data_IF_490535832917
#
_entry.id   IF_490535832917
#
_cell.length_a   1.000
_cell.length_b   1.000
_cell.length_c   1.000
_cell.angle_alpha   90.00
_cell.angle_beta   90.00
_cell.angle_gamma   90.00
#
_symmetry.space_group_name_H-M   'P 1'
#
loop_
_entity.id
_entity.type
_entity.pdbx_description
1 polymer ?
#
# COMPACT_ATOMS: atom_id res chain seq x y z
N UNK A 1 -20.31 31.09 0.98
CA UNK A 1 -18.56 31.31 1.85
C UNK A 1 -18.42 30.52 2.79
N UNK A 2 -17.99 29.52 2.39
CA UNK A 2 -17.14 28.60 3.66
C UNK A 2 -17.04 28.84 4.20
N UNK A 3 -16.58 28.83 5.58
CA UNK A 3 -16.38 29.03 6.63
C UNK A 3 -14.86 28.25 7.01
N UNK A 4 -13.63 28.41 6.69
CA UNK A 4 -12.27 28.28 6.71
C UNK A 4 -12.11 27.71 8.38
N UNK A 5 -12.79 26.29 8.51
CA UNK A 5 -11.95 26.43 10.02
C UNK A 5 -10.82 26.51 10.46
N UNK A 6 -9.92 27.92 11.22
CA UNK A 6 -9.08 27.83 11.42
C UNK A 6 -8.23 27.06 12.67
N UNK A 7 -7.52 26.29 12.00
CA UNK A 7 -6.78 25.17 12.67
C UNK A 7 -5.75 26.17 13.73
N UNK A 8 -5.88 25.86 15.25
CA UNK A 8 -4.95 26.92 15.71
C UNK A 8 -3.65 25.63 16.60
N UNK A 9 -2.42 25.75 15.80
CA UNK A 9 -1.53 25.27 16.20
C UNK A 9 -1.41 25.36 18.12
N UNK A 10 -0.99 24.77 18.95
CA UNK A 10 -0.78 24.93 20.38
C UNK A 10 0.25 25.47 20.39
N UNK A 11 1.17 26.75 21.55
CA UNK A 11 2.10 26.98 21.54
C UNK A 11 3.48 26.18 21.59
N UNK A 12 3.40 24.91 21.94
CA UNK A 12 4.17 24.00 21.98
C UNK A 12 5.01 23.70 20.64
N UNK A 13 3.52 23.04 19.79
CA UNK A 13 3.51 22.54 18.22
C UNK A 13 4.02 24.26 17.62
N UNK A 14 3.47 25.30 17.80
CA UNK A 14 4.70 26.58 17.28
C UNK A 14 6.25 26.67 17.71
N UNK A 15 6.61 26.13 18.79
CA UNK A 15 8.30 26.55 19.07
C UNK A 15 8.44 25.46 18.75
N UNK A 16 8.37 24.50 18.56
CA UNK A 16 8.90 23.13 17.59
C UNK A 16 9.17 23.60 15.86
N UNK A 17 7.96 23.84 15.21
CA UNK A 17 7.75 24.42 13.98
C UNK A 17 9.03 25.50 13.86
N UNK A 18 8.97 26.55 14.25
CA UNK A 18 9.79 27.26 14.66
C UNK A 18 10.99 26.91 15.22
N UNK A 19 11.45 25.68 15.85
CA UNK A 19 12.32 25.13 15.70
C UNK A 19 13.36 24.67 14.67
N UNK A 20 12.35 24.15 13.77
CA UNK A 20 12.72 23.07 12.40
C UNK A 20 12.85 24.29 11.18
N UNK A 21 12.38 25.92 11.51
CA UNK A 21 12.56 26.10 10.22
C UNK A 21 14.00 26.70 10.64
N UNK A 22 14.89 26.88 12.08
CA UNK A 22 15.98 27.56 11.67
C UNK A 22 17.02 26.46 11.09
N UNK A 23 16.79 25.28 10.72
CA UNK A 23 17.37 24.27 10.35
C UNK A 23 17.74 23.83 8.93
N UNK A 24 16.41 24.52 8.20
CA UNK A 24 15.78 24.38 6.77
C UNK A 24 16.53 25.25 6.39
N UNK A 25 16.97 25.29 4.96
CA UNK A 25 17.92 25.84 4.07
C UNK A 25 16.52 26.93 3.64
N UNK A 26 17.24 28.42 3.46
CA UNK A 26 16.53 29.92 3.42
C UNK A 26 15.51 29.76 2.07
N UNK A 27 14.73 29.43 2.30
CA UNK A 27 13.72 29.61 1.34
C UNK A 27 12.41 28.82 0.92
N UNK A 28 12.18 27.70 1.79
CA UNK A 28 10.95 26.81 1.90
C UNK A 28 9.75 27.72 2.70
N UNK A 29 8.44 27.10 2.31
CA UNK A 29 7.21 27.46 2.67
C UNK A 29 6.77 26.58 3.68
N UNK A 30 5.66 26.93 5.02
CA UNK A 30 6.01 26.44 6.01
C UNK A 30 4.97 24.90 5.73
N UNK A 31 4.28 24.88 4.19
CA UNK A 31 3.15 23.73 3.66
C UNK A 31 4.58 22.57 3.03
N UNK A 32 5.78 23.27 2.87
CA UNK A 32 7.00 22.30 2.21
C UNK A 32 7.68 21.36 3.74
N UNK A 33 7.51 22.67 4.83
CA UNK A 33 8.64 21.55 5.43
C UNK A 33 6.97 20.83 6.35
N UNK A 34 5.84 20.99 6.40
CA UNK A 34 4.74 20.02 7.27
C UNK A 34 4.80 18.86 6.58
N UNK A 35 5.00 18.93 4.60
CA UNK A 35 3.96 17.76 3.46
C UNK A 35 6.23 17.38 4.10
N UNK A 36 6.81 17.66 4.12
CA UNK A 36 8.23 17.01 4.27
C UNK A 36 8.19 15.94 5.62
N UNK A 37 7.33 16.99 6.59
CA UNK A 37 7.52 16.28 8.31
C UNK A 37 6.06 14.78 7.79
N UNK A 38 5.35 14.54 6.88
CA UNK A 38 4.55 14.16 6.77
C UNK A 38 5.05 12.94 5.99
N UNK A 39 5.82 13.03 5.20
CA UNK A 39 6.54 11.90 4.34
C UNK A 39 7.74 11.44 5.26
N UNK A 40 8.31 12.18 5.91
CA UNK A 40 9.46 11.59 6.85
C UNK A 40 8.55 10.34 7.92
N UNK A 41 7.07 11.17 8.63
CA UNK A 41 6.41 9.78 8.83
C UNK A 41 5.67 8.63 8.88
N UNK A 42 5.31 9.03 7.66
CA UNK A 42 4.84 8.16 6.71
C UNK A 42 6.26 6.74 6.11
N UNK A 43 7.20 7.08 6.00
CA UNK A 43 8.41 6.57 5.37
C UNK A 43 8.80 6.03 6.87
N UNK A 44 8.62 6.53 7.72
CA UNK A 44 9.32 5.48 8.70
C UNK A 44 7.51 4.35 9.90
N UNK A 45 7.22 4.89 9.40
CA UNK A 45 5.73 4.15 9.73
C UNK A 45 5.71 3.23 8.63
N UNK A 46 5.78 2.78 7.69
CA UNK A 46 5.84 1.88 6.12
C UNK A 46 6.80 1.08 6.97
N UNK A 47 7.74 1.64 7.01
CA UNK A 47 9.15 0.50 6.89
C UNK A 47 8.79 -0.45 8.05
N UNK A 48 8.20 -0.27 9.44
CA UNK A 48 7.08 -1.28 10.26
C UNK A 48 6.25 -1.76 10.22
N UNK A 49 5.20 -1.29 9.38
CA UNK A 49 3.95 -2.20 9.07
C UNK A 49 4.10 -2.93 8.24
N UNK A 50 4.75 -2.50 7.05
CA UNK A 50 5.08 -3.40 5.91
C UNK A 50 6.26 -4.36 6.26
N UNK A 51 6.76 -4.59 6.98
CA UNK A 51 7.74 -5.87 7.72
C UNK A 51 7.26 -6.78 8.66
N UNK A 52 6.36 -5.78 9.44
CA UNK A 52 5.14 -6.99 10.51
C UNK A 52 3.90 -7.72 9.36
N UNK A 53 3.91 -6.70 8.46
CA UNK A 53 2.43 -7.37 7.51
C UNK A 53 3.11 -8.75 6.98
N UNK A 54 4.55 -8.62 6.11
CA UNK A 54 5.03 -9.59 5.64
C UNK A 54 5.11 -10.63 6.23
N UNK A 55 5.36 -10.52 7.48
CA UNK A 55 5.39 -11.41 8.41
C UNK A 55 4.26 -12.41 8.66
N UNK A 56 2.91 -11.60 9.13
CA UNK A 56 1.87 -12.24 9.45
C UNK A 56 1.53 -12.88 8.44
N UNK A 57 1.12 -12.53 6.82
CA UNK A 57 1.43 -12.56 5.79
C UNK A 57 1.51 -13.86 5.62
N UNK A 58 2.76 -14.58 5.64
CA UNK A 58 4.25 -15.67 5.66
C UNK A 58 3.74 -16.89 6.50
N UNK A 59 3.64 -16.40 8.11
CA UNK A 59 2.81 -17.28 8.75
C UNK A 59 1.69 -18.35 8.20
N UNK A 60 1.04 -17.50 7.24
CA UNK A 60 -0.37 -17.73 6.86
C UNK A 60 -0.55 -18.55 5.33
N UNK A 61 0.57 -18.53 4.92
CA UNK A 61 0.81 -19.65 3.31
C UNK A 61 1.46 -20.57 3.38
N UNK A 62 0.68 -21.49 2.99
CA UNK A 62 1.58 -23.17 2.95
C UNK A 62 2.04 -23.45 2.49
N UNK A 63 2.84 -23.26 1.57
CA UNK A 63 3.95 -23.66 0.50
C UNK A 63 5.22 -22.46 0.63
N UNK A 64 6.63 -22.87 0.49
CA UNK A 64 7.47 -21.90 -0.13
C UNK A 64 7.55 -21.52 -1.31
N UNK A 65 6.82 -22.55 -2.57
CA UNK A 65 6.13 -21.49 -3.21
C UNK A 65 5.28 -20.15 -3.57
N UNK A 66 4.92 -20.23 -2.72
CA UNK A 66 3.64 -19.48 -2.07
C UNK A 66 4.41 -18.25 -1.74
N UNK A 67 4.95 -18.36 -0.91
CA UNK A 67 6.10 -17.54 -0.15
C UNK A 67 7.14 -16.94 -0.81
N UNK A 68 7.31 -17.50 -2.20
CA UNK A 68 8.23 -16.54 -2.78
C UNK A 68 7.36 -15.51 -3.98
N UNK A 69 6.36 -16.27 -4.34
CA UNK A 69 5.24 -15.44 -4.75
C UNK A 69 4.68 -14.02 -4.48
N UNK A 70 4.36 -14.66 -2.99
CA UNK A 70 4.08 -13.33 -2.30
C UNK A 70 4.90 -12.42 -2.52
N UNK A 71 5.86 -12.68 -1.84
CA UNK A 71 7.23 -11.49 -1.77
C UNK A 71 7.67 -10.84 -2.77
N UNK A 72 7.57 -12.02 -3.64
CA UNK A 72 7.56 -11.11 -5.33
C UNK A 72 6.65 -9.76 -5.79
N UNK A 73 5.53 -10.16 -5.42
CA UNK A 73 4.62 -9.35 -5.72
C UNK A 73 4.71 -8.27 -4.82
N UNK A 74 4.77 -8.66 -3.40
CA UNK A 74 5.24 -7.49 -2.41
C UNK A 74 6.15 -5.72 -2.78
N UNK A 75 7.46 -6.81 -3.48
CA UNK A 75 8.71 -5.82 -3.74
C UNK A 75 8.10 -5.35 -4.86
N UNK A 76 7.22 -5.36 -5.98
CA UNK A 76 6.14 -4.40 -6.85
C UNK A 76 5.42 -3.86 -6.41
N UNK A 77 4.93 -4.07 -5.55
CA UNK A 77 3.65 -3.22 -4.90
C UNK A 77 4.11 -2.12 -4.13
N UNK A 78 5.52 -2.43 -3.04
CA UNK A 78 6.12 -1.16 -2.40
C UNK A 78 6.29 0.01 -2.84
N UNK A 79 6.82 -0.09 -3.88
CA UNK A 79 7.25 0.75 -4.61
C UNK A 79 5.97 1.61 -5.07
N UNK A 80 4.80 1.18 -5.34
CA UNK A 80 3.67 2.02 -5.39
C UNK A 80 2.94 2.05 -4.35
N UNK A 81 3.09 1.66 -3.34
CA UNK A 81 2.30 2.08 -2.30
C UNK A 81 3.19 3.12 -1.38
N UNK A 82 4.61 3.45 -1.62
CA UNK A 82 5.05 4.74 -1.36
C UNK A 82 5.01 5.75 -2.11
N UNK A 83 4.78 5.85 -3.86
CA UNK A 83 4.36 6.71 -4.56
C UNK A 83 2.70 7.16 -4.04
N UNK A 84 2.17 6.45 -3.88
CA UNK A 84 0.69 6.52 -3.81
C UNK A 84 0.29 6.97 -2.34
N UNK A 85 1.30 7.22 -1.29
CA UNK A 85 0.73 7.47 0.30
C UNK A 85 -0.13 5.96 0.54
N UNK A 86 0.34 4.72 0.31
CA UNK A 86 -0.74 3.78 1.18
C UNK A 86 0.46 2.89 1.33
N UNK A 87 -0.31 2.24 2.37
CA UNK A 87 0.79 0.95 3.11
C UNK A 87 0.72 0.14 2.12
N UNK A 88 1.47 -1.08 2.27
CA UNK A 88 1.64 -2.05 1.40
C UNK A 88 0.34 -3.31 1.32
N UNK A 89 -0.19 -3.23 2.65
CA UNK A 89 -1.24 -3.93 2.69
C UNK A 89 -2.38 -3.92 1.72
N UNK A 90 -2.68 -1.96 1.66
CA UNK A 90 -3.56 -1.70 0.70
C UNK A 90 -3.60 -1.79 -0.42
N UNK A 91 -2.06 -1.87 -1.06
CA UNK A 91 -2.25 -2.48 -2.27
C UNK A 91 -1.80 -3.59 -2.67
N UNK A 92 -1.81 -4.80 -1.69
CA UNK A 92 -1.94 -6.15 -1.62
C UNK A 92 -3.88 -6.20 -1.42
N UNK A 93 -4.20 -5.52 -1.10
CA UNK A 93 -6.04 -5.50 -1.08
C UNK A 93 -6.36 -5.19 -2.78
N UNK A 94 -6.29 -4.59 -3.30
CA UNK A 94 -6.41 -3.93 -4.52
C UNK A 94 -5.86 -4.88 -5.49
N UNK A 95 -4.92 -5.19 -5.19
CA UNK A 95 -4.25 -5.95 -6.57
C UNK A 95 -4.94 -7.93 -6.48
N UNK A 96 -5.12 -8.08 -5.24
CA UNK A 96 -6.16 -9.59 -5.30
C UNK A 96 -7.60 -9.15 -5.51
N UNK A 97 -8.17 -7.95 -5.27
CA UNK A 97 -9.63 -7.33 -5.97
C UNK A 97 -9.50 -7.78 -7.64
N UNK A 98 -8.08 -7.03 -8.14
CA UNK A 98 -7.98 -7.08 -9.47
C UNK A 98 -8.07 -8.55 -9.75
N UNK A 99 -7.24 -9.63 -8.99
CA UNK A 99 -7.46 -10.80 -9.75
C UNK A 99 -8.60 -11.16 -10.17
N UNK A 100 -9.20 -11.08 -8.55
CA UNK A 100 -10.54 -11.81 -8.62
C UNK A 100 -11.67 -11.03 -9.45
N UNK A 101 -11.67 -9.68 -9.56
CA UNK A 101 -12.16 -9.31 -11.00
C UNK A 101 -11.61 -9.64 -12.52
N UNK A 102 -10.46 -9.69 -12.73
CA UNK A 102 -10.19 -10.56 -13.95
C UNK A 102 -11.22 -11.68 -14.63
N UNK A 103 -11.04 -12.61 -13.29
CA UNK A 103 -11.90 -13.74 -13.65
C UNK A 103 -13.19 -13.32 -13.28
N UNK A 104 -14.03 -12.52 -12.74
CA UNK A 104 -15.35 -12.19 -12.96
C UNK A 104 -15.99 -12.17 -14.16
N UNK A 105 -15.06 -10.67 -14.64
CA UNK A 105 -15.10 -9.77 -15.89
C UNK A 105 -14.82 -10.26 -17.28
N UNK A 106 -14.00 -11.71 -17.89
CA UNK A 106 -14.22 -11.79 -19.07
C UNK A 106 -14.84 -11.04 -20.28
N UNK A 107 -16.33 -10.84 -19.15
CA UNK A 107 -17.45 -9.92 -20.52
C UNK A 107 -18.36 -8.70 -20.25
N UNK A 108 -17.53 -7.92 -19.51
CA UNK A 108 -18.06 -6.68 -19.52
C UNK A 108 -17.50 -5.60 -19.10
N UNK A 109 -17.60 -4.76 -20.48
CA UNK A 109 -16.71 -3.52 -20.89
C UNK A 109 -16.88 -2.35 -19.84
N UNK A 110 -17.91 -2.68 -18.75
CA UNK A 110 -18.42 -1.28 -18.01
C UNK A 110 -18.19 -0.49 -16.19
N UNK A 111 -16.88 -1.81 -15.91
CA UNK A 111 -16.40 -1.26 -14.74
C UNK A 111 -15.73 -0.01 -14.71
N UNK A 112 -16.20 1.02 -13.74
CA UNK A 112 -15.38 1.84 -13.68
C UNK A 112 -13.86 2.02 -13.97
N UNK A 113 -13.28 2.82 -14.27
CA UNK A 113 -11.99 2.90 -14.97
C UNK A 113 -11.32 3.38 -13.62
N UNK A 114 -11.64 2.64 -11.95
CA UNK A 114 -10.56 3.25 -11.11
C UNK A 114 -8.62 2.77 -11.30
N UNK A 115 -8.14 3.03 -12.50
CA UNK A 115 -6.70 2.72 -12.03
C UNK A 115 -6.35 1.26 -12.13
N UNK A 116 -7.10 0.24 -11.98
CA UNK A 116 -6.08 -1.11 -12.22
C UNK A 116 -5.50 -0.90 -13.13
N UNK A 117 -4.65 -0.76 -13.76
CA UNK A 117 -3.59 -0.80 -14.96
C UNK A 117 -2.59 -1.40 -14.47
N UNK A 118 -2.34 -0.53 -13.22
CA UNK A 118 -0.89 -0.92 -12.58
C UNK A 118 -1.00 -2.43 -11.89
N UNK A 119 -1.96 -2.88 -11.82
CA UNK A 119 -1.97 -4.44 -10.84
C UNK A 119 -1.95 -5.18 -12.40
N UNK A 120 -2.88 -5.03 -13.32
CA UNK A 120 -2.19 -6.06 -14.07
C UNK A 120 -1.04 -5.79 -14.93
N UNK A 121 -0.91 -4.95 -15.23
CA UNK A 121 0.69 -5.17 -15.25
C UNK A 121 1.70 -5.47 -14.12
N UNK A 122 1.44 -5.64 -12.86
CA UNK A 122 2.37 -6.64 -11.77
C UNK A 122 1.88 -7.84 -12.08
N UNK A 123 0.50 -8.80 -12.14
CA UNK A 123 0.06 -10.03 -13.10
C UNK A 123 0.79 -10.41 -13.85
N UNK A 124 0.61 -9.57 -15.16
CA UNK A 124 1.33 -9.76 -16.38
C UNK A 124 2.86 -10.15 -16.06
N UNK A 125 3.87 -9.38 -15.05
CA UNK A 125 5.14 -9.57 -15.21
C UNK A 125 5.39 -11.13 -14.41
N UNK A 126 4.37 -10.96 -13.57
CA UNK A 126 4.38 -12.11 -12.11
C UNK A 126 4.38 -13.38 -13.13
N UNK A 127 3.05 -13.48 -14.29
CA UNK A 127 3.06 -14.88 -15.33
C UNK A 127 3.92 -15.08 -16.34
N UNK A 128 4.86 -13.60 -16.66
CA UNK A 128 5.88 -14.37 -17.63
C UNK A 128 6.92 -14.55 -17.02
N UNK A 129 7.54 -14.66 -15.76
CA UNK A 129 8.52 -15.53 -15.04
C UNK A 129 8.52 -16.76 -15.28
N UNK A 130 7.30 -17.35 -15.84
CA UNK A 130 7.13 -18.90 -15.91
C UNK A 130 6.91 -19.84 -14.99
N UNK A 131 8.02 -19.38 -13.57
CA UNK A 131 7.45 -19.91 -12.28
C UNK A 131 6.51 -20.65 -11.61
N UNK A 132 5.57 -19.28 -12.22
CA UNK A 132 4.11 -18.68 -11.07
C UNK A 132 2.97 -18.75 -12.25
N UNK A 133 2.40 -20.04 -11.82
CA UNK A 133 0.68 -19.69 -13.03
C UNK A 133 -0.34 -18.91 -12.50
N UNK A 134 -1.53 -18.90 -13.27
CA UNK A 134 -2.61 -18.39 -12.64
C UNK A 134 -3.07 -18.83 -11.64
N UNK A 135 -3.32 -20.11 -11.46
CA UNK A 135 -3.56 -21.25 -10.30
C UNK A 135 -2.62 -20.76 -9.14
N UNK A 136 -1.19 -20.38 -9.27
CA UNK A 136 -0.13 -20.37 -7.74
C UNK A 136 -1.11 -18.76 -7.10
N UNK A 137 -1.03 -17.47 -8.69
CA UNK A 137 -1.68 -16.63 -8.17
C UNK A 137 -3.34 -16.42 -7.48
N UNK A 138 -3.90 -17.40 -8.03
CA UNK A 138 -5.38 -17.93 -7.62
C UNK A 138 -4.85 -18.34 -6.27
N UNK A 139 -4.65 -19.18 -6.18
CA UNK A 139 -4.37 -19.71 -4.26
C UNK A 139 -4.11 -18.98 -3.66
N UNK A 140 -2.97 -17.74 -4.15
CA UNK A 140 -2.46 -16.98 -2.94
C UNK A 140 -3.91 -16.00 -2.74
N UNK A 141 -4.05 -15.32 -3.84
CA UNK A 141 -5.71 -14.68 -3.63
C UNK A 141 -6.90 -15.11 -2.75
N UNK A 142 -7.18 -16.51 -3.16
CA UNK A 142 -8.01 -17.00 -1.62
C UNK A 142 -7.24 -17.43 -0.32
N UNK A 143 -5.73 -17.79 -0.49
CA UNK A 143 -5.13 -17.91 1.32
C UNK A 143 -5.42 -16.40 1.77
N UNK A 144 -5.29 -15.54 1.14
CA UNK A 144 -4.99 -13.86 1.70
C UNK A 144 -6.60 -13.62 1.88
N UNK A 145 -7.58 -13.82 0.93
CA UNK A 145 -8.58 -13.44 1.59
C UNK A 145 -9.37 -14.08 2.98
N UNK A 146 -8.89 -15.72 3.19
CA UNK A 146 -8.65 -15.84 4.37
C UNK A 146 -8.44 -15.30 5.42
N UNK A 147 -7.05 -15.14 5.33
CA UNK A 147 -6.42 -13.87 6.05
C UNK A 147 -7.32 -13.03 6.88
N UNK A 148 -7.34 -12.22 5.74
CA UNK A 148 -8.19 -11.03 6.09
C UNK A 148 -9.71 -11.37 6.70
N UNK A 149 -10.31 -12.31 6.11
CA UNK A 149 -11.55 -12.63 6.94
C UNK A 149 -11.55 -13.28 8.67
N UNK A 150 -10.36 -13.79 9.21
CA UNK A 150 -10.14 -14.03 10.22
C UNK A 150 -9.50 -12.80 11.37
N UNK A 151 -8.65 -12.18 10.17
CA UNK A 151 -8.50 -10.47 11.19
C UNK A 151 -9.18 -9.95 11.60
N UNK A 152 -10.24 -9.76 10.63
CA UNK A 152 -11.60 -9.24 11.21
C UNK A 152 -12.47 -9.92 12.31
N UNK A 153 -12.51 -10.90 12.13
CA UNK A 153 -12.97 -11.48 13.72
C UNK A 153 -12.31 -11.20 14.92
N UNK A 154 -11.54 -11.11 14.96
CA UNK A 154 -10.63 -10.64 15.86
C UNK A 154 -10.62 -8.99 16.63
N UNK A 155 -11.06 -8.34 15.61
CA UNK A 155 -11.35 -6.53 15.99
C UNK A 155 -13.12 -6.61 16.08
#
# INVERSE_FOLDING_TARGET
MGMTKSFRMSDRIENMFNSLKKYDPVGKSDTEMLSKGIELQFELATQTHNLFYRKCIMEYLPTEKLNGLFNFICDMLESLSFSDGYYLEDEMKYFMSTVEADRFFESDESYEETNHQQYYKVLEITLKREEYTEEDVQLLSETMQKYYEEKNKHH
#
